data_IF_509798569516
#
_entry.id   IF_509798569516
#
_cell.length_a   1.000
_cell.length_b   1.000
_cell.length_c   1.000
_cell.angle_alpha   90.00
_cell.angle_beta   90.00
_cell.angle_gamma   90.00
#
_symmetry.space_group_name_H-M   'P 1'
#
loop_
_entity.id
_entity.type
_entity.pdbx_description
1 polymer ?
#
# COMPACT_ATOMS: atom_id res chain seq x y z
N UNK A 1 -4.46 -27.80 -6.68
CA UNK A 1 -5.94 -27.33 -6.36
C UNK A 1 -5.57 -26.45 -5.40
N UNK A 2 -5.93 -25.03 -5.17
CA UNK A 2 -6.46 -24.60 -3.95
C UNK A 2 -7.19 -25.21 -2.83
N UNK A 3 -6.99 -25.67 -1.62
CA UNK A 3 -7.90 -26.26 -1.01
C UNK A 3 -7.62 -25.38 0.53
N UNK A 4 -9.19 -24.64 0.77
CA UNK A 4 -9.27 -23.83 2.62
C UNK A 4 -10.19 -24.28 3.41
N UNK A 5 -9.68 -24.88 4.43
CA UNK A 5 -10.52 -24.95 5.47
C UNK A 5 -11.16 -23.64 5.91
N UNK A 6 -12.88 -23.55 5.70
CA UNK A 6 -13.70 -22.46 6.69
C UNK A 6 -13.64 -22.63 7.73
N UNK A 7 -13.87 -23.68 8.40
CA UNK A 7 -14.10 -23.57 10.42
C UNK A 7 -12.62 -23.09 10.80
N UNK A 8 -11.72 -23.46 10.28
CA UNK A 8 -9.90 -22.45 10.95
C UNK A 8 -10.30 -21.05 10.66
N UNK A 9 -10.91 -21.04 9.64
CA UNK A 9 -10.96 -19.40 9.22
C UNK A 9 -11.54 -18.46 10.23
N UNK A 10 -13.18 -18.98 10.58
CA UNK A 10 -13.97 -18.20 11.54
C UNK A 10 -13.27 -18.42 12.99
N UNK A 11 -12.16 -18.97 13.26
CA UNK A 11 -11.49 -18.49 14.40
C UNK A 11 -10.91 -17.32 14.55
N UNK A 12 -9.93 -17.13 13.24
CA UNK A 12 -9.82 -15.56 12.85
C UNK A 12 -10.44 -14.34 13.36
N UNK A 13 -12.06 -14.82 13.66
CA UNK A 13 -12.87 -13.84 13.93
C UNK A 13 -13.38 -12.97 12.47
N UNK A 14 -13.76 -11.98 12.93
CA UNK A 14 -13.70 -10.64 12.15
C UNK A 14 -12.66 -9.68 12.38
N UNK A 15 -11.18 -9.69 12.43
CA UNK A 15 -10.49 -9.15 12.38
C UNK A 15 -9.65 -9.22 10.68
N UNK A 16 -10.19 -8.24 10.07
CA UNK A 16 -9.20 -8.22 8.32
C UNK A 16 -8.21 -8.90 8.60
N UNK A 17 -7.42 -8.05 9.48
CA UNK A 17 -5.81 -8.84 9.08
C UNK A 17 -5.34 -10.18 9.49
N UNK A 18 -6.13 -10.81 10.81
CA UNK A 18 -5.85 -11.82 11.12
C UNK A 18 -6.75 -12.79 9.80
N UNK A 19 -7.91 -12.82 9.31
CA UNK A 19 -8.41 -13.35 8.37
C UNK A 19 -7.99 -13.36 7.22
N UNK A 20 -7.38 -12.36 6.75
CA UNK A 20 -6.61 -12.31 5.54
C UNK A 20 -4.72 -13.15 5.26
N UNK A 21 -4.61 -13.41 6.97
CA UNK A 21 -3.32 -13.94 7.16
C UNK A 21 -3.91 -15.49 7.10
N UNK A 22 -4.84 -16.33 8.10
CA UNK A 22 -5.58 -17.35 7.90
C UNK A 22 -5.66 -17.76 6.62
N UNK A 23 -6.08 -17.08 5.70
CA UNK A 23 -6.41 -17.50 4.46
C UNK A 23 -4.22 -17.62 3.78
N UNK A 24 -4.07 -17.29 4.03
CA UNK A 24 -2.31 -17.06 3.72
C UNK A 24 -1.82 -18.16 4.24
N UNK A 25 -1.78 -18.56 5.42
CA UNK A 25 -1.17 -19.51 6.09
C UNK A 25 -1.99 -21.12 5.73
N UNK A 26 -2.59 -21.01 4.91
CA UNK A 26 -3.39 -22.09 4.48
C UNK A 26 -3.04 -22.28 2.62
N UNK A 27 -2.26 -21.76 2.18
CA UNK A 27 -1.36 -21.38 0.76
C UNK A 27 -0.27 -22.25 1.32
N UNK A 28 -0.08 -23.50 0.40
CA UNK A 28 1.33 -24.38 0.18
C UNK A 28 2.36 -23.73 -0.27
N UNK A 29 2.61 -22.34 -0.83
CA UNK A 29 3.34 -21.40 -1.63
C UNK A 29 2.42 -20.40 -1.76
N UNK A 30 2.82 -19.35 -1.28
CA UNK A 30 2.23 -17.65 -1.15
C UNK A 30 3.24 -17.53 -2.94
N UNK A 31 2.52 -17.69 -3.94
CA UNK A 31 3.33 -17.57 -5.03
C UNK A 31 2.39 -15.88 -5.26
N UNK A 32 2.99 -14.94 -5.54
CA UNK A 32 2.49 -13.57 -5.90
C UNK A 32 2.56 -14.13 -7.88
N UNK A 33 1.64 -13.33 -8.62
CA UNK A 33 0.79 -12.25 -7.99
C UNK A 33 -0.46 -13.58 -7.35
N UNK A 34 -1.12 -13.13 -5.69
CA UNK A 34 -2.26 -14.17 -4.64
C UNK A 34 -3.19 -14.20 -5.87
N UNK A 35 -3.27 -15.91 -6.17
CA UNK A 35 -4.56 -16.11 -6.86
C UNK A 35 -5.93 -16.19 -6.40
N UNK A 36 -6.03 -14.61 -6.30
CA UNK A 36 -7.78 -14.24 -5.15
C UNK A 36 -8.69 -14.98 -6.05
N UNK A 37 -8.89 -15.34 -7.61
CA UNK A 37 -10.27 -15.88 -7.73
C UNK A 37 -10.09 -17.48 -7.59
N UNK A 38 -8.81 -18.10 -7.57
CA UNK A 38 -8.82 -19.44 -7.68
C UNK A 38 -8.97 -19.98 -5.62
N UNK A 39 -8.63 -18.61 -5.14
CA UNK A 39 -9.35 -18.22 -3.01
C UNK A 39 -10.67 -18.07 -3.32
N UNK A 40 -11.05 -17.32 -4.00
CA UNK A 40 -12.36 -17.23 -3.51
C UNK A 40 -12.73 -18.43 -4.24
N UNK A 41 -12.87 -19.24 -5.31
CA UNK A 41 -13.77 -20.36 -5.72
C UNK A 41 -13.48 -21.34 -4.34
N UNK A 42 -12.30 -21.65 -3.80
CA UNK A 42 -11.91 -22.66 -2.73
C UNK A 42 -12.60 -22.26 -1.53
N UNK A 43 -13.29 -21.39 -1.37
CA UNK A 43 -14.10 -20.51 -0.35
C UNK A 43 -16.10 -20.77 -0.75
N UNK A 44 -16.30 -21.31 -1.44
CA UNK A 44 -17.55 -21.50 -2.18
C UNK A 44 -18.27 -20.40 -3.05
N UNK A 45 -17.15 -19.15 -3.52
CA UNK A 45 -17.84 -18.53 -4.29
C UNK A 45 -17.56 -19.60 -5.52
N UNK A 46 -18.94 -19.46 -5.94
CA UNK A 46 -19.40 -20.82 -6.87
C UNK A 46 -19.44 -19.71 -8.35
N UNK A 47 -19.50 -18.11 -7.82
CA UNK A 47 -19.61 -17.73 -10.20
C UNK A 47 -18.80 -16.53 -9.72
N UNK A 48 -17.98 -15.95 -10.42
CA UNK A 48 -17.48 -14.24 -10.37
C UNK A 48 -17.61 -13.73 -11.84
N UNK A 49 -18.16 -13.16 -11.67
CA UNK A 49 -19.12 -12.09 -13.06
C UNK A 49 -18.28 -11.02 -13.47
N UNK A 50 -17.90 -10.72 -15.19
CA UNK A 50 -17.29 -9.49 -15.04
C UNK A 50 -18.28 -8.96 -15.79
N UNK A 51 -19.28 -8.08 -15.43
CA UNK A 51 -19.79 -6.97 -16.02
C UNK A 51 -19.36 -5.26 -16.77
N UNK A 52 -19.93 -4.67 -17.54
CA UNK A 52 -19.30 -3.71 -18.05
C UNK A 52 -20.84 -2.63 -17.65
N UNK A 53 -20.25 -1.55 -17.78
CA UNK A 53 -21.32 -0.11 -16.81
C UNK A 53 -21.94 -0.41 -15.95
N UNK A 54 -21.42 -1.33 -14.89
CA UNK A 54 -22.23 -1.01 -13.70
C UNK A 54 -22.42 0.28 -12.97
N UNK A 55 -22.93 0.04 -12.17
CA UNK A 55 -22.79 1.35 -11.15
C UNK A 55 -22.26 1.42 -9.80
N UNK A 56 -21.48 0.21 -9.19
CA UNK A 56 -20.57 -0.49 -8.84
C UNK A 56 -19.17 -0.83 -9.00
N UNK A 57 -18.03 -0.78 -8.59
CA UNK A 57 -16.98 -1.18 -8.83
C UNK A 57 -17.16 -2.77 -8.35
N UNK A 58 -17.82 -3.63 -7.44
CA UNK A 58 -17.81 -5.41 -7.10
C UNK A 58 -19.44 -4.97 -6.35
N UNK A 59 -19.93 -6.29 -6.05
CA UNK A 59 -20.82 -6.41 -5.44
C UNK A 59 -20.37 -8.08 -4.90
N UNK A 60 -21.37 -8.31 -3.94
CA UNK A 60 -21.28 -9.46 -2.94
C UNK A 60 -23.00 -10.09 -3.37
N UNK A 61 -23.17 -11.39 -3.81
CA UNK A 61 -24.21 -12.04 -3.64
C UNK A 61 -24.22 -13.14 -2.70
N UNK A 62 -24.46 -13.22 -1.73
CA UNK A 62 -24.51 -14.24 -0.81
C UNK A 62 -25.71 -14.15 0.27
N UNK A 63 -26.61 -15.44 0.58
CA UNK A 63 -27.21 -15.71 1.75
C UNK A 63 -26.87 -15.42 3.02
N UNK A 64 -27.78 -15.10 3.80
CA UNK A 64 -27.34 -14.32 5.57
C UNK A 64 -26.43 -15.26 6.23
N UNK A 65 -26.46 -16.52 5.90
CA UNK A 65 -25.57 -17.77 6.52
C UNK A 65 -23.77 -17.81 5.40
N UNK A 66 -24.61 -17.26 4.82
CA UNK A 66 -23.00 -17.12 3.83
C UNK A 66 -22.33 -18.49 3.21
N UNK A 67 -23.07 -19.63 3.36
CA UNK A 67 -22.59 -20.67 2.71
C UNK A 67 -22.00 -20.53 1.32
N UNK A 68 -22.12 -20.24 0.45
CA UNK A 68 -22.04 -19.91 -0.85
C UNK A 68 -21.94 -18.52 -1.23
N UNK A 69 -21.82 -17.98 -2.50
CA UNK A 69 -21.51 -16.78 -2.97
C UNK A 69 -21.59 -16.54 -4.37
N UNK A 70 -22.05 -15.82 -4.77
CA UNK A 70 -21.35 -14.88 -5.81
C UNK A 70 -20.63 -13.54 -6.29
N UNK A 71 -19.71 -13.26 -6.62
CA UNK A 71 -18.79 -11.99 -6.66
C UNK A 71 -18.97 -11.33 -8.35
N UNK A 72 -19.78 -10.08 -8.34
CA UNK A 72 -19.72 -9.59 -9.80
C UNK A 72 -18.34 -8.36 -9.86
N UNK A 73 -17.76 -7.91 -10.25
CA UNK A 73 -16.45 -7.27 -11.07
C UNK A 73 -17.05 -6.14 -12.03
N UNK A 74 -16.75 -4.83 -12.26
CA UNK A 74 -16.68 -4.40 -12.91
C UNK A 74 -15.60 -4.22 -14.10
N UNK A 75 -15.97 -4.90 -15.55
CA UNK A 75 -15.41 -5.51 -16.53
C UNK A 75 -13.71 -4.11 -17.13
N UNK A 76 -14.34 -2.79 -17.26
CA UNK A 76 -13.80 -1.63 -17.88
C UNK A 76 -12.82 -1.52 -17.07
N UNK A 77 -12.33 -2.37 -15.86
CA UNK A 77 -11.41 -1.97 -14.99
C UNK A 77 -9.82 -2.82 -15.49
N UNK A 78 -8.72 -2.42 -15.16
CA UNK A 78 -7.38 -2.99 -14.86
C UNK A 78 -7.59 -3.83 -14.05
N UNK A 79 -6.68 -5.14 -14.30
CA UNK A 79 -6.73 -6.57 -13.51
C UNK A 79 -6.54 -5.95 -12.12
N UNK A 80 -5.31 -5.34 -11.71
CA UNK A 80 -5.30 -4.82 -10.38
C UNK A 80 -6.07 -4.31 -9.72
N UNK A 81 -7.12 -3.53 -10.49
CA UNK A 81 -8.63 -3.07 -9.76
C UNK A 81 -9.36 -4.07 -9.73
N UNK A 82 -9.19 -5.09 -10.70
CA UNK A 82 -10.55 -6.45 -10.54
C UNK A 82 -10.20 -7.01 -9.08
N UNK A 83 -8.62 -7.56 -9.32
CA UNK A 83 -8.43 -8.36 -8.32
C UNK A 83 -8.28 -7.75 -6.44
N UNK A 84 -8.56 -6.22 -6.38
CA UNK A 84 -8.45 -5.59 -5.42
C UNK A 84 -9.97 -5.89 -4.89
N UNK A 85 -11.20 -5.46 -6.14
CA UNK A 85 -12.29 -5.71 -5.68
C UNK A 85 -13.00 -7.22 -5.37
N UNK A 86 -12.61 -7.87 -6.37
CA UNK A 86 -12.67 -9.45 -6.01
C UNK A 86 -11.77 -9.76 -4.09
N UNK A 87 -11.34 -9.18 -3.89
CA UNK A 87 -10.42 -9.43 -2.63
C UNK A 87 -11.12 -8.61 -1.71
N UNK A 88 -11.68 -7.60 -1.84
CA UNK A 88 -12.86 -6.87 -1.13
C UNK A 88 -14.15 -7.29 -0.89
N UNK A 89 -14.73 -7.62 -2.07
CA UNK A 89 -15.96 -8.89 -1.45
C UNK A 89 -15.63 -9.89 -1.01
N UNK A 90 -14.75 -10.47 -1.08
CA UNK A 90 -14.19 -11.82 -0.07
C UNK A 90 -14.00 -10.94 1.39
N UNK A 91 -13.48 -9.86 1.66
CA UNK A 91 -13.28 -9.16 3.06
C UNK A 91 -15.42 -9.62 3.46
N UNK A 92 -16.26 -9.38 2.50
CA UNK A 92 -17.14 -9.04 2.95
C UNK A 92 -18.04 -10.52 3.15
N UNK A 93 -17.71 -11.65 2.60
CA UNK A 93 -18.13 -12.71 2.39
C UNK A 93 -17.30 -13.33 3.38
N UNK A 94 -16.18 -13.31 3.80
CA UNK A 94 -15.48 -14.47 4.90
C UNK A 94 -15.79 -13.46 6.85
N UNK A 95 -16.37 -11.87 6.82
CA UNK A 95 -16.19 -11.51 7.90
C UNK A 95 -17.35 -11.75 8.26
N UNK A 96 -17.51 -12.69 9.50
CA UNK A 96 -18.61 -13.28 10.02
C UNK A 96 -20.12 -12.08 10.30
N UNK A 97 -20.16 -10.76 10.95
CA UNK A 97 -20.31 -9.71 11.16
C UNK A 97 -20.93 -9.04 9.96
N UNK A 98 -20.03 -8.82 8.86
CA UNK A 98 -20.25 -8.53 7.70
C UNK A 98 -21.83 -8.69 7.20
N UNK A 99 -23.06 -7.90 7.19
CA UNK A 99 -24.61 -8.15 6.98
C UNK A 99 -24.71 -6.81 5.87
N UNK A 100 -25.12 -7.09 4.73
CA UNK A 100 -25.85 -6.04 4.08
C UNK A 100 -26.98 -5.95 4.29
N UNK A 101 -28.15 -4.48 4.25
CA UNK A 101 -28.84 -4.26 4.73
C UNK A 101 -29.53 -3.87 3.39
N UNK A 102 -29.37 -4.38 2.27
CA UNK A 102 -30.04 -4.58 1.11
C UNK A 102 -30.62 -6.08 0.76
N UNK A 103 -31.79 -6.36 0.31
CA UNK A 103 -32.00 -7.46 -0.32
C UNK A 103 -30.85 -7.88 -1.08
N UNK A 104 -30.50 -7.20 -2.03
CA UNK A 104 -29.60 -7.45 -3.50
C UNK A 104 -28.20 -7.73 -2.96
N UNK A 105 -27.94 -8.16 -1.85
CA UNK A 105 -26.54 -7.80 -1.33
C UNK A 105 -25.50 -6.62 -1.05
N UNK A 106 -23.87 -7.16 -1.24
CA UNK A 106 -23.61 -5.48 -1.22
C UNK A 106 -23.40 -5.09 -2.77
N UNK A 107 -22.97 -3.89 -2.85
CA UNK A 107 -22.58 -2.92 -3.45
C UNK A 107 -22.00 -1.76 -3.43
N UNK A 108 -20.63 -2.17 -4.07
CA UNK A 108 -19.32 -1.64 -3.25
C UNK A 108 -18.98 -0.37 -4.65
N UNK A 109 -19.12 0.78 -4.12
CA UNK A 109 -18.37 1.74 -4.94
C UNK A 109 -17.07 2.37 -5.36
N UNK A 110 -16.51 3.20 -6.34
CA UNK A 110 -15.15 3.71 -6.28
C UNK A 110 -15.06 4.22 -5.01
N UNK A 111 -15.93 4.75 -4.37
CA UNK A 111 -16.11 5.71 -3.07
C UNK A 111 -15.63 4.85 -1.82
N UNK A 112 -16.33 3.55 -1.72
CA UNK A 112 -16.01 2.84 -0.93
C UNK A 112 -14.31 2.11 -0.83
N UNK A 113 -13.91 1.45 -1.81
CA UNK A 113 -13.19 1.12 -2.24
C UNK A 113 -11.43 2.33 -1.64
N UNK A 114 -12.26 3.44 -1.75
CA UNK A 114 -11.34 4.39 -1.77
C UNK A 114 -11.14 4.92 -0.07
N UNK A 115 -11.95 3.92 0.77
CA UNK A 115 -12.06 4.53 2.25
C UNK A 115 -11.29 3.91 3.45
N UNK A 116 -10.31 4.26 3.91
CA UNK A 116 -9.25 4.62 4.75
C UNK A 116 -9.55 4.46 6.48
N UNK A 117 -10.73 5.47 6.65
CA UNK A 117 -10.76 5.82 8.09
C UNK A 117 -12.01 5.28 8.48
N UNK A 118 -11.86 4.15 9.42
CA UNK A 118 -13.21 3.87 10.40
C UNK A 118 -14.01 4.70 11.19
N UNK A 119 -15.58 4.90 10.78
CA UNK A 119 -16.23 5.54 11.53
C UNK A 119 -16.76 4.53 12.52
N UNK A 120 -16.72 4.57 13.57
CA UNK A 120 -16.97 3.86 14.79
C UNK A 120 -18.62 3.58 15.13
N UNK A 121 -19.23 4.55 14.75
CA UNK A 121 -20.55 5.25 14.91
C UNK A 121 -21.38 4.55 13.39
N UNK A 122 -20.87 4.58 12.39
CA UNK A 122 -21.80 4.05 10.79
C UNK A 122 -20.61 2.58 10.96
N UNK A 123 -21.46 1.72 11.01
CA UNK A 123 -21.28 0.17 10.32
C UNK A 123 -21.33 -0.66 9.45
N UNK A 124 -21.84 0.45 8.21
CA UNK A 124 -21.74 0.66 6.96
C UNK A 124 -20.21 1.07 6.58
N UNK A 125 -19.82 2.11 7.11
CA UNK A 125 -18.63 3.01 6.71
C UNK A 125 -17.23 1.35 7.26
N UNK A 126 -17.43 0.94 8.91
CA UNK A 126 -16.56 0.17 9.29
C UNK A 126 -16.48 -0.99 8.15
N UNK A 127 -17.41 -1.59 7.82
CA UNK A 127 -17.38 -2.96 6.72
C UNK A 127 -16.72 -2.66 5.84
N UNK A 128 -16.65 -1.45 4.81
CA UNK A 128 -16.35 -0.99 3.54
C UNK A 128 -14.79 -0.52 4.30
N UNK A 129 -14.05 -0.06 4.99
CA UNK A 129 -12.90 -0.63 5.51
C UNK A 129 -12.38 -1.54 6.08
N UNK A 130 -12.62 -2.11 6.86
CA UNK A 130 -12.80 -3.74 7.31
C UNK A 130 -12.69 -4.40 6.04
N UNK A 131 -13.20 -4.37 5.16
CA UNK A 131 -12.72 -5.05 3.54
C UNK A 131 -11.83 -4.57 2.43
N UNK A 132 -11.64 -3.22 2.32
CA UNK A 132 -10.21 -2.78 2.19
C UNK A 132 -9.29 -3.16 2.79
N UNK A 133 -9.09 -3.17 4.16
CA UNK A 133 -7.97 -3.87 4.73
C UNK A 133 -7.91 -5.20 4.56
N UNK A 134 -8.85 -5.98 4.70
CA UNK A 134 -8.57 -7.44 4.13
C UNK A 134 -8.20 -7.68 2.64
N UNK A 135 -8.68 -6.80 2.17
CA UNK A 135 -8.64 -7.09 0.52
C UNK A 135 -6.47 -6.33 0.19
N UNK A 136 -6.36 -5.73 1.08
CA UNK A 136 -5.10 -4.90 1.21
C UNK A 136 -3.76 -5.99 1.98
N UNK A 137 -4.38 -6.59 3.30
CA UNK A 137 -3.70 -7.65 3.73
C UNK A 137 -3.16 -8.72 2.87
N UNK A 138 -4.06 -9.62 2.17
CA UNK A 138 -4.22 -10.61 1.09
C UNK A 138 -3.40 -9.99 0.19
N UNK A 139 -3.59 -9.27 -0.70
CA UNK A 139 -3.30 -8.83 -2.08
C UNK A 139 -1.34 -8.34 -1.79
N UNK A 140 -1.61 -7.79 -0.07
CA UNK A 140 0.24 -7.22 -0.70
C UNK A 140 0.66 -7.90 1.05
N UNK A 141 0.95 -9.00 0.83
CA UNK A 141 1.46 -9.73 2.60
C UNK A 141 2.32 -8.80 3.35
N UNK A 142 2.75 -8.66 4.22
CA UNK A 142 3.15 -7.71 4.91
C UNK A 142 4.90 -8.64 5.14
N UNK A 143 4.63 -9.68 5.50
CA UNK A 143 5.89 -10.94 5.38
C UNK A 143 6.82 -10.74 4.11
N UNK A 144 5.79 -10.60 3.06
CA UNK A 144 7.03 -10.78 1.70
C UNK A 144 7.78 -9.17 1.73
N UNK A 145 6.86 -8.08 1.86
CA UNK A 145 7.38 -6.97 1.82
C UNK A 145 8.44 -6.86 2.83
N UNK A 146 8.01 -7.14 3.97
CA UNK A 146 9.38 -6.98 5.01
C UNK A 146 10.70 -7.94 4.26
N UNK A 147 10.64 -8.87 4.05
CA UNK A 147 11.65 -10.12 3.55
C UNK A 147 12.54 -8.79 2.59
N UNK A 148 11.67 -8.65 1.79
CA UNK A 148 12.17 -7.51 0.04
C UNK A 148 12.98 -6.55 0.49
N UNK A 149 12.24 -5.82 1.77
CA UNK A 149 12.78 -4.07 2.13
C UNK A 149 13.91 -4.77 3.23
N UNK A 150 14.60 -6.05 3.37
CA UNK A 150 15.49 -6.64 4.48
C UNK A 150 16.46 -6.54 3.41
N UNK A 151 16.29 -7.46 2.42
CA UNK A 151 17.24 -7.49 1.21
C UNK A 151 17.83 -6.35 0.66
N UNK A 152 16.74 -5.27 0.05
CA UNK A 152 17.13 -4.03 -0.52
C UNK A 152 17.09 -3.13 0.33
N UNK A 153 18.06 -2.08 0.15
CA UNK A 153 18.55 -1.49 1.11
C UNK A 153 18.15 0.01 0.35
N UNK A 154 17.92 1.60 1.17
CA UNK A 154 17.61 2.11 -0.09
C UNK A 154 16.22 2.37 -0.23
N UNK A 155 15.44 3.24 0.50
CA UNK A 155 14.10 3.81 0.06
C UNK A 155 13.97 3.92 -1.60
N UNK A 156 13.33 3.04 -2.83
CA UNK A 156 13.51 4.00 -3.84
C UNK A 156 12.30 3.89 -4.58
N UNK A 157 11.51 4.29 -5.38
CA UNK A 157 10.59 4.46 -6.40
C UNK A 157 10.51 3.24 -7.36
N UNK A 158 12.04 2.92 -7.64
CA UNK A 158 11.71 1.25 -8.31
C UNK A 158 11.40 0.04 -7.74
N UNK A 159 11.93 0.38 -6.44
CA UNK A 159 11.35 -0.98 -5.61
C UNK A 159 9.81 -1.42 -5.14
N UNK A 160 9.28 0.67 -5.46
CA UNK A 160 7.89 0.25 -5.47
C UNK A 160 7.48 -0.10 -6.80
N UNK A 161 7.91 0.47 -7.89
CA UNK A 161 7.27 -0.65 -9.16
C UNK A 161 7.50 -1.89 -9.01
N UNK A 162 9.04 -1.99 -8.83
CA UNK A 162 9.06 -4.10 -9.14
C UNK A 162 8.04 -4.49 -8.23
N UNK A 163 7.93 -4.18 -6.80
CA UNK A 163 6.71 -4.49 -5.87
C UNK A 163 5.43 -4.77 -6.44
N UNK A 164 5.31 -3.40 -7.19
CA UNK A 164 3.55 -3.49 -7.86
C UNK A 164 3.12 -4.68 -9.06
N UNK A 165 4.15 -4.36 -9.34
CA UNK A 165 4.53 -5.66 -10.75
C UNK A 165 4.12 -6.93 -10.09
N UNK A 166 5.09 -7.04 -9.41
CA UNK A 166 5.14 -8.65 -8.67
C UNK A 166 4.03 -8.96 -8.03
N UNK A 167 3.18 -8.00 -7.40
CA UNK A 167 2.08 -8.38 -6.57
C UNK A 167 0.72 -8.07 -7.53
N UNK A 168 1.21 -7.30 -8.60
CA UNK A 168 0.17 -6.97 -9.92
C UNK A 168 -1.32 -6.48 -8.95
N UNK A 169 -0.46 -5.11 -8.54
CA UNK A 169 -1.61 -3.86 -7.63
C UNK A 169 -0.86 -2.47 -8.15
N UNK A 170 -2.18 -1.57 -7.95
CA UNK A 170 -1.68 -0.31 -8.72
C UNK A 170 -0.28 -0.16 -7.95
N UNK A 171 0.20 0.92 -8.82
CA UNK A 171 1.98 1.51 -7.99
C UNK A 171 1.30 2.29 -6.94
N UNK A 172 0.19 2.82 -6.61
CA UNK A 172 -0.41 3.85 -5.37
C UNK A 172 -0.64 3.07 -4.16
N UNK A 173 -1.16 1.70 -4.40
CA UNK A 173 -1.30 0.44 -3.09
C UNK A 173 -0.12 0.36 -2.93
N UNK A 174 0.68 -0.09 -3.68
CA UNK A 174 2.17 -0.78 -3.40
C UNK A 174 2.95 0.57 -2.74
N UNK A 175 3.37 1.60 -3.09
CA UNK A 175 3.77 2.46 -2.73
C UNK A 175 3.02 3.46 -1.12
N UNK A 176 1.88 2.90 -0.46
CA UNK A 176 1.75 3.30 0.32
C UNK A 176 1.63 2.00 1.65
N UNK A 177 1.65 0.88 1.09
CA UNK A 177 2.03 -0.14 1.72
C UNK A 177 4.12 -0.29 2.19
N UNK A 178 4.56 0.45 1.27
CA UNK A 178 6.27 -0.08 1.26
C UNK A 178 6.14 1.42 2.30
N UNK A 179 5.74 2.17 2.32
CA UNK A 179 5.95 3.16 2.82
C UNK A 179 5.56 2.86 4.75
N UNK A 180 4.39 2.24 4.48
CA UNK A 180 3.95 1.83 5.45
C UNK A 180 5.19 0.56 6.40
N UNK A 181 5.77 0.15 5.78
CA UNK A 181 6.36 -1.12 6.01
C UNK A 181 8.41 -1.30 6.05
N UNK A 182 8.39 -0.24 5.34
CA UNK A 182 10.25 0.48 5.89
C UNK A 182 10.26 1.64 7.25
N UNK A 183 9.71 0.80 7.52
CA UNK A 183 10.59 0.88 9.26
C UNK A 183 12.16 1.56 9.74
N UNK A 184 12.87 0.99 8.63
CA UNK A 184 14.15 1.33 8.99
C UNK A 184 14.59 2.14 8.27
N UNK A 185 13.98 2.43 7.37
CA UNK A 185 14.52 3.88 6.43
C UNK A 185 12.75 4.41 6.30
N UNK A 186 12.53 5.40 7.40
CA UNK A 186 11.31 6.14 7.56
C UNK A 186 11.35 7.12 5.65
N UNK A 187 10.39 7.13 5.10
CA UNK A 187 9.76 7.87 3.53
C UNK A 187 8.68 8.32 4.01
N UNK A 188 8.69 9.51 3.27
CA UNK A 188 7.22 9.94 2.70
C UNK A 188 6.86 9.78 1.03
N UNK A 189 5.66 9.49 1.04
CA UNK A 189 5.23 9.58 -0.60
C UNK A 189 3.82 10.33 -1.00
N UNK A 190 4.45 11.46 -2.13
CA UNK A 190 3.61 12.21 -2.42
C UNK A 190 3.11 11.92 -3.67
N UNK A 191 1.71 12.00 -3.97
CA UNK A 191 0.77 11.73 -5.01
C UNK A 191 0.09 12.69 -5.64
N UNK A 192 0.48 13.75 -6.48
CA UNK A 192 -0.05 14.65 -7.37
C UNK A 192 -0.54 14.35 -8.73
N UNK A 193 -1.17 15.04 -9.31
CA UNK A 193 -1.69 15.54 -10.67
C UNK A 193 -1.53 16.47 -11.04
N UNK A 194 -1.14 16.57 -12.34
CA UNK A 194 -0.42 18.26 -12.53
C UNK A 194 0.18 18.92 -11.73
N UNK A 195 -0.22 19.73 -11.18
CA UNK A 195 0.85 20.71 -9.95
C UNK A 195 0.14 20.71 -8.25
N UNK A 196 -0.79 19.75 -8.17
CA UNK A 196 -1.64 19.49 -6.92
C UNK A 196 -1.41 18.26 -6.44
N UNK A 197 -1.29 18.26 -5.47
CA UNK A 197 -0.90 17.29 -4.30
C UNK A 197 -2.39 16.85 -4.20
N UNK A 198 -2.63 15.75 -4.38
CA UNK A 198 -3.98 14.47 -4.22
C UNK A 198 -3.98 13.68 -2.92
N UNK A 199 -2.68 13.42 -2.82
CA UNK A 199 -2.78 12.79 -1.17
C UNK A 199 -1.07 12.74 -0.57
N UNK A 200 -1.16 12.09 0.33
CA UNK A 200 0.14 11.97 1.07
C UNK A 200 0.26 10.69 1.63
N UNK A 201 1.36 9.93 1.78
CA UNK A 201 1.51 8.72 2.64
C UNK A 201 2.91 8.86 3.34
N UNK A 202 2.86 9.14 4.65
CA UNK A 202 4.06 9.70 5.35
C UNK A 202 4.47 8.11 6.83
N UNK A 203 5.14 7.68 6.75
CA UNK A 203 6.08 6.76 8.14
C UNK A 203 5.66 7.01 9.15
N UNK A 204 5.61 6.90 10.18
CA UNK A 204 5.10 7.72 11.19
C UNK A 204 6.26 8.17 12.13
N UNK A 205 7.35 7.70 11.60
CA UNK A 205 8.81 8.07 12.04
C UNK A 205 9.35 9.27 11.26
N UNK A 206 8.95 9.26 9.74
CA UNK A 206 9.29 10.30 8.73
C UNK A 206 9.16 11.92 9.39
N UNK A 207 9.84 13.35 8.90
CA UNK A 207 9.41 14.46 9.72
C UNK A 207 7.75 15.19 9.14
N UNK A 208 7.53 16.25 9.89
CA UNK A 208 5.85 15.91 9.19
C UNK A 208 6.22 17.08 8.33
N UNK A 209 5.63 16.66 7.24
CA UNK A 209 5.67 18.28 6.01
C UNK A 209 4.58 19.36 6.14
N UNK A 210 5.38 20.20 5.25
CA UNK A 210 4.89 21.91 5.43
C UNK A 210 3.46 21.87 4.31
N UNK A 211 3.30 20.53 4.04
CA UNK A 211 2.20 20.55 3.15
C UNK A 211 0.90 19.50 3.23
N UNK A 212 -0.39 19.86 2.86
CA UNK A 212 -1.29 18.73 3.21
C UNK A 212 -2.12 18.27 1.44
N UNK A 213 -3.49 17.28 1.43
CA UNK A 213 -3.71 16.81 0.46
C UNK A 213 -4.35 18.60 -0.58
N UNK A 214 -4.23 18.43 -1.35
CA UNK A 214 -4.65 19.80 -2.01
C UNK A 214 -3.57 21.01 -2.23
N UNK A 215 -2.94 20.97 -1.58
CA UNK A 215 -1.71 22.16 -1.51
C UNK A 215 -1.37 21.66 -3.28
N UNK A 216 -0.53 22.47 -3.55
CA UNK A 216 0.30 22.66 -4.80
C UNK A 216 1.92 21.95 -4.48
N UNK A 217 2.52 21.85 -5.42
CA UNK A 217 3.26 21.16 -5.25
C UNK A 217 4.80 22.55 -5.43
N UNK A 218 5.66 22.43 -3.88
CA UNK A 218 6.39 23.26 -4.18
C UNK A 218 7.40 23.33 -5.01
N UNK A 219 7.60 25.17 -5.42
CA UNK A 219 8.88 25.33 -6.57
C UNK A 219 9.76 24.69 -6.85
N UNK A 220 10.22 25.15 -5.29
CA UNK A 220 11.76 24.56 -5.07
C UNK A 220 12.18 22.83 -5.25
N UNK A 221 10.80 22.35 -5.38
CA UNK A 221 10.95 20.71 -5.44
C UNK A 221 11.48 20.24 -6.68
N UNK A 222 12.58 19.38 -7.26
CA UNK A 222 12.86 18.18 -8.17
C UNK A 222 11.55 18.08 -8.66
N UNK A 223 10.41 17.45 -7.88
CA UNK A 223 8.92 17.51 -8.14
C UNK A 223 8.26 18.26 -9.35
N UNK A 224 8.41 19.65 -8.79
CA UNK A 224 8.03 20.66 -9.93
C UNK A 224 8.93 20.97 -11.27
N UNK A 225 10.16 21.06 -10.76
CA UNK A 225 11.27 21.31 -11.83
C UNK A 225 11.51 20.10 -12.61
N UNK A 226 11.40 18.88 -12.59
CA UNK A 226 11.79 17.32 -13.30
C UNK A 226 10.68 17.40 -14.49
N UNK A 227 11.34 17.33 -15.95
CA UNK A 227 10.70 17.44 -16.78
C UNK A 227 9.94 16.24 -16.70
N UNK A 228 8.39 16.21 -17.26
CA UNK A 228 7.76 14.97 -17.89
C UNK A 228 7.85 13.82 -18.35
N UNK A 229 9.05 13.30 -18.29
CA UNK A 229 9.99 11.80 -19.17
C UNK A 229 9.01 10.86 -18.51
N UNK A 230 7.73 10.64 -19.32
CA UNK A 230 6.80 9.66 -18.44
C UNK A 230 7.45 8.34 -17.78
N UNK A 231 7.89 7.75 -17.05
CA UNK A 231 8.08 6.38 -15.97
C UNK A 231 9.72 6.35 -16.15
N UNK A 232 10.35 7.53 -16.32
CA UNK A 232 11.53 7.81 -15.80
C UNK A 232 11.79 8.34 -14.21
N UNK A 233 12.53 7.39 -13.95
CA UNK A 233 13.04 7.81 -12.35
C UNK A 233 13.51 9.06 -12.25
N UNK A 234 13.63 9.99 -12.06
CA UNK A 234 14.78 10.98 -11.20
C UNK A 234 16.35 10.26 -10.68
N UNK A 235 17.20 10.82 -10.96
CA UNK A 235 18.25 10.59 -9.88
C UNK A 235 17.37 11.42 -8.68
N UNK A 236 17.94 10.61 -7.24
CA UNK A 236 18.14 10.92 -5.68
C UNK A 236 18.86 12.65 -5.86
N UNK A 237 18.26 13.56 -5.97
CA UNK A 237 18.49 15.02 -5.42
C UNK A 237 18.21 15.48 -3.69
N UNK A 238 19.37 15.81 -3.15
CA UNK A 238 19.51 16.49 -1.56
C UNK A 238 18.75 18.01 -2.26
N UNK A 239 17.61 18.22 -1.03
CA UNK A 239 16.98 19.37 -1.55
C UNK A 239 16.83 20.06 0.11
N UNK A 240 16.90 21.98 -0.22
CA UNK A 240 16.86 22.30 0.98
C UNK A 240 14.93 21.73 1.97
N UNK A 241 15.78 21.29 3.25
CA UNK A 241 14.48 20.20 3.80
C UNK A 241 12.92 21.36 4.25
N UNK A 242 13.33 22.94 3.97
CA UNK A 242 12.37 23.35 4.65
C UNK A 242 11.06 23.50 3.27
N UNK A 243 11.52 23.40 2.31
CA UNK A 243 11.02 23.16 1.06
C UNK A 243 9.53 22.07 0.95
N UNK A 244 10.03 20.71 1.68
CA UNK A 244 8.77 19.64 1.91
C UNK A 244 8.52 19.56 3.58
N UNK A 245 9.89 19.66 4.80
CA UNK A 245 9.44 19.74 6.24
C UNK A 245 10.04 20.92 7.03
N UNK A 246 9.79 20.72 7.79
CA UNK A 246 9.92 21.41 9.24
C UNK A 246 11.26 20.96 9.69
N UNK A 247 12.07 21.34 9.26
CA UNK A 247 13.51 20.52 9.02
C UNK A 247 14.30 20.94 10.44
N UNK A 248 14.77 19.93 11.09
CA UNK A 248 15.93 20.51 12.45
C UNK A 248 16.74 20.93 11.60
N UNK A 249 17.81 21.65 12.06
CA UNK A 249 19.02 22.12 11.75
C UNK A 249 20.12 21.33 10.90
N UNK A 250 20.12 19.99 11.24
CA UNK A 250 20.69 18.79 10.42
C UNK A 250 20.53 17.61 10.03
N UNK A 251 19.42 18.07 9.82
CA UNK A 251 18.47 16.51 9.09
C UNK A 251 18.49 17.08 7.26
N UNK A 252 19.19 16.50 6.40
CA UNK A 252 19.26 16.21 4.85
C UNK A 252 17.91 15.73 4.76
N UNK A 253 17.41 16.37 3.02
CA UNK A 253 16.18 15.64 2.84
C UNK A 253 16.24 15.18 1.27
N UNK A 254 16.00 14.15 0.51
CA UNK A 254 16.64 13.40 -0.43
C UNK A 254 14.70 13.28 -1.26
N UNK A 255 14.93 13.84 -2.56
CA UNK A 255 14.02 13.73 -3.30
C UNK A 255 14.19 12.66 -4.73
N UNK A 256 13.34 11.90 -4.68
CA UNK A 256 13.22 11.30 -5.99
C UNK A 256 11.93 11.37 -6.25
N UNK A 257 11.59 11.49 -7.98
CA UNK A 257 10.51 11.79 -8.88
C UNK A 257 10.39 10.94 -9.98
N UNK A 258 8.81 10.90 -10.16
CA UNK A 258 8.63 9.52 -11.63
C UNK A 258 7.29 10.19 -12.29
N UNK A 259 7.13 10.86 -13.13
CA UNK A 259 6.15 11.10 -13.80
C UNK A 259 5.35 10.07 -14.62
N UNK A 260 3.74 9.86 -14.46
CA UNK A 260 2.98 8.83 -14.96
C UNK A 260 2.24 9.20 -16.05
N UNK A 261 1.41 8.60 -16.43
CA UNK A 261 0.22 9.25 -17.86
C UNK A 261 -0.82 9.98 -17.12
N UNK A 262 -1.21 11.30 -17.84
CA UNK A 262 -2.15 11.85 -17.24
C UNK A 262 -1.81 12.61 -16.53
N UNK A 263 -1.07 13.12 -16.20
CA UNK A 263 -0.46 14.23 -15.73
C UNK A 263 -0.22 13.63 -14.20
N UNK A 264 -0.26 12.09 -13.86
CA UNK A 264 0.38 11.64 -12.30
C UNK A 264 1.91 11.67 -12.40
N UNK A 265 1.84 11.59 -11.02
CA UNK A 265 3.48 11.87 -10.78
C UNK A 265 3.44 11.21 -8.77
N UNK A 266 4.57 10.45 -8.60
CA UNK A 266 4.94 10.05 -7.58
C UNK A 266 6.48 11.26 -7.16
N UNK A 267 6.41 11.53 -5.72
CA UNK A 267 7.24 11.99 -5.33
C UNK A 267 7.82 11.24 -3.95
N UNK A 268 9.00 10.74 -3.87
CA UNK A 268 9.45 9.60 -2.81
C UNK A 268 10.38 10.72 -2.31
N UNK A 269 10.70 10.87 -0.97
CA UNK A 269 11.35 11.77 0.22
C UNK A 269 11.95 10.70 1.16
N UNK A 270 13.26 10.63 1.05
CA UNK A 270 14.12 10.04 2.55
C UNK A 270 14.71 11.65 3.25
N UNK A 271 14.58 11.11 4.40
CA UNK A 271 15.68 11.63 5.45
C UNK A 271 16.86 11.56 6.14
N UNK A 272 18.36 11.92 5.87
CA UNK A 272 18.94 11.81 7.09
C UNK A 272 19.18 12.72 8.09
N UNK A 273 19.66 11.90 9.18
CA UNK A 273 20.03 13.05 10.58
C UNK A 273 21.18 12.98 10.47
N UNK A 274 22.73 13.91 10.14
CA UNK A 274 23.95 13.69 10.25
C UNK A 274 23.96 13.85 12.18
N UNK A 275 24.69 12.42 12.83
CA UNK A 275 25.10 12.88 13.94
C UNK A 275 26.20 13.96 14.60
N UNK A 276 25.47 14.59 15.30
CA UNK A 276 26.62 15.39 15.65
C UNK A 276 27.59 14.65 15.97
N UNK A 277 28.81 15.01 15.45
CA UNK A 277 30.12 14.65 15.96
C UNK A 277 30.36 15.33 17.61
N UNK A 278 30.35 15.25 18.55
CA UNK A 278 31.14 16.43 19.60
C UNK A 278 32.70 16.06 19.33
N UNK A 279 33.18 17.34 18.51
CA UNK A 279 34.69 17.68 18.30
C UNK A 279 35.11 18.37 19.64
N UNK A 280 34.59 17.39 21.04
CA UNK A 280 35.43 18.00 22.22
C UNK A 280 35.22 16.38 22.69
N UNK A 281 35.97 15.85 22.08
CA UNK A 281 36.64 14.09 22.80
C UNK A 281 38.25 14.63 22.56
N UNK A 282 39.04 15.80 23.21
CA UNK A 282 40.11 15.76 23.78
C UNK A 282 40.75 14.31 23.77
N UNK A 283 41.26 13.38 23.36
CA UNK A 283 42.65 12.56 23.59
C UNK A 283 42.14 11.66 24.81
N UNK A 284 41.43 10.31 23.94
CA UNK A 284 41.57 9.45 24.96
C UNK A 284 42.55 8.14 23.60
N UNK A 285 43.44 7.76 23.71
CA UNK A 285 44.07 6.96 22.50
C UNK A 285 44.18 5.42 23.11
N UNK A 286 42.60 4.63 22.40
CA UNK A 286 42.97 3.03 22.16
C UNK A 286 42.57 2.94 20.83
N UNK A 287 43.73 2.26 20.42
CA UNK A 287 43.77 1.11 19.58
C UNK A 287 42.93 0.33 20.01
N UNK A 288 41.52 -0.30 19.01
CA UNK A 288 41.00 -1.27 18.61
C UNK A 288 39.74 -1.00 18.05
N UNK A 289 39.98 -0.66 16.64
CA UNK A 289 38.20 -1.12 15.66
C UNK A 289 38.28 -1.18 14.28
N UNK A 290 39.31 -2.01 13.66
CA UNK A 290 39.85 -2.30 12.79
C UNK A 290 38.19 -3.50 12.24
N UNK A 291 37.61 -3.04 11.36
CA UNK A 291 36.93 -3.75 10.31
C UNK A 291 34.99 -3.51 10.99
N UNK A 292 34.25 -3.09 9.51
CA UNK A 292 34.16 -3.57 8.63
C UNK A 292 32.82 -2.64 7.61
N UNK A 293 33.32 -2.51 6.72
CA UNK A 293 33.04 -2.68 5.36
C UNK A 293 31.43 -1.90 4.80
N UNK A 294 31.95 -0.81 4.04
CA UNK A 294 31.14 -0.17 2.86
C UNK A 294 31.00 -1.24 1.44
N UNK A 295 30.42 -1.86 0.86
CA UNK A 295 30.50 -1.95 -0.10
C UNK A 295 29.14 -1.91 -0.69
N UNK A 296 29.22 -0.66 -1.37
CA UNK A 296 27.73 -0.50 -2.71
C UNK A 296 28.91 -0.69 -3.71
N UNK A 297 28.25 -2.18 -4.72
CA UNK A 297 28.91 -2.02 -5.97
C UNK A 297 28.47 -1.76 -7.20
N UNK A 298 28.72 -1.48 -8.26
CA UNK A 298 28.05 -1.20 -10.02
C UNK A 298 27.35 -1.61 -10.20
#
# INVERSE_FOLDING_TARGET
MISIDRMELEDAGGNPVKLAQAVLDQLSDVNCPIPVREIATALDIYEIMEQPKTGFEGALIAPEDKSEGAIIVRADRSEERKRYTIGHELGHYLNPWHKSVSPDGFKCTAKNLAMEKIDRNDRYIRMEVEANVFSAELLMPRKHIKQYLQSHKGADLEHIMELAEFFCVSKEAMARRYVEQNANEPAAIIFSKGNKIRYIKRHTDFPWLNVGNGSLIPQGSLSFRSQDLIGHFSSWEEINADIWVDAKPNQAIFEQTVAQSNGYRLTLLTSETEAYHDDDDDEFDVEDSWALKFARGR
#
